data_IF_809402263012
#
_entry.id   IF_809402263012
#
_cell.length_a   1.000
_cell.length_b   1.000
_cell.length_c   1.000
_cell.angle_alpha   90.00
_cell.angle_beta   90.00
_cell.angle_gamma   90.00
#
_symmetry.space_group_name_H-M   'P 1'
#
loop_
_entity.id
_entity.type
_entity.pdbx_description
1 polymer ?
#
# COMPACT_ATOMS: atom_id res chain seq x y z
N UNK A 1 7.56 1.60 -10.32
CA UNK A 1 7.78 0.94 -9.06
C UNK A 1 6.55 -0.17 -9.01
N UNK A 2 7.04 -1.11 -8.27
CA UNK A 2 6.03 -2.50 -7.81
C UNK A 2 5.47 -2.38 -7.22
N UNK A 3 3.80 -3.25 -7.22
CA UNK A 3 2.96 -3.51 -6.44
C UNK A 3 3.62 -4.62 -4.80
N UNK A 4 4.50 -5.12 -5.53
CA UNK A 4 5.55 -5.37 -4.15
C UNK A 4 6.30 -4.69 -3.10
N UNK A 5 6.38 -3.50 -3.57
CA UNK A 5 6.93 -2.27 -2.94
C UNK A 5 5.93 -1.88 -1.91
N UNK A 6 4.78 -2.15 -2.08
CA UNK A 6 3.75 -2.13 -0.81
C UNK A 6 3.62 -3.13 0.18
N UNK A 7 4.21 -3.73 0.14
CA UNK A 7 4.56 -4.46 1.14
C UNK A 7 5.55 -4.70 2.04
N UNK A 8 6.95 -3.92 1.09
CA UNK A 8 7.93 -4.24 2.09
C UNK A 8 8.17 -2.48 2.65
N UNK A 9 7.64 -1.29 2.61
CA UNK A 9 7.88 -0.30 2.89
C UNK A 9 6.05 -0.28 4.35
N UNK A 10 6.08 0.50 5.22
CA UNK A 10 5.34 0.79 6.38
C UNK A 10 4.38 2.52 5.71
N UNK A 11 3.40 2.49 6.05
CA UNK A 11 2.10 3.55 5.27
C UNK A 11 2.39 4.72 5.27
N UNK A 12 3.61 5.09 4.90
CA UNK A 12 3.63 7.05 4.17
C UNK A 12 3.80 7.06 2.95
N UNK A 13 2.63 6.67 2.33
CA UNK A 13 2.03 6.77 1.04
C UNK A 13 0.97 7.54 0.77
N UNK A 14 0.32 8.11 0.12
CA UNK A 14 -0.44 8.74 -0.45
C UNK A 14 -1.77 8.21 -0.98
N UNK A 15 -2.79 7.95 -0.88
CA UNK A 15 -3.76 6.89 -1.33
C UNK A 15 -3.91 6.69 -2.72
N UNK A 16 -4.14 8.14 -3.52
CA UNK A 16 -3.03 7.94 -5.41
C UNK A 16 -1.50 7.27 -5.29
N UNK A 17 -0.91 7.28 -4.99
CA UNK A 17 0.23 6.62 -4.77
C UNK A 17 0.16 4.87 -4.44
N UNK A 18 -0.68 4.40 -3.76
CA UNK A 18 -0.98 2.92 -3.48
C UNK A 18 -1.85 2.47 -4.60
N UNK A 19 -2.65 3.29 -5.00
CA UNK A 19 -3.86 2.74 -5.82
C UNK A 19 -3.16 2.62 -7.49
N UNK A 20 -1.97 3.87 -7.76
CA UNK A 20 -1.44 3.81 -9.31
C UNK A 20 -0.50 2.65 -9.23
N UNK A 21 -0.47 1.79 -8.37
CA UNK A 21 0.20 0.59 -8.03
C UNK A 21 -0.90 -0.82 -8.09
N UNK A 22 -1.32 -0.67 -7.88
CA UNK A 22 -2.62 -1.54 -8.02
C UNK A 22 -3.07 -1.87 -9.56
N UNK A 23 -3.53 -2.81 -9.67
CA UNK A 23 -4.51 -2.99 -11.49
C UNK A 23 -5.83 -2.24 -11.06
N UNK A 24 -6.36 -1.99 -12.17
CA UNK A 24 -7.40 -1.20 -12.31
C UNK A 24 -7.46 -0.06 -11.54
N UNK A 25 -6.68 0.96 -11.09
CA UNK A 25 -6.32 1.67 -10.19
C UNK A 25 -6.91 1.16 -8.95
N UNK A 26 -6.82 0.21 -8.21
CA UNK A 26 -7.21 -0.18 -6.94
C UNK A 26 -8.70 -0.45 -7.18
N UNK A 27 -9.50 -0.42 -8.05
CA UNK A 27 -10.76 -0.49 -7.74
C UNK A 27 -10.89 -2.30 -7.00
N UNK A 28 -11.99 -1.72 -6.17
CA UNK A 28 -12.18 -3.37 -5.21
C UNK A 28 -11.24 -3.76 -4.58
N UNK A 29 -9.65 -2.57 -4.43
CA UNK A 29 -8.94 -2.87 -3.18
C UNK A 29 -9.48 -2.21 -1.81
N UNK A 30 -9.03 -2.95 -0.94
CA UNK A 30 -9.00 -2.72 0.42
C UNK A 30 -8.24 -2.18 0.91
N UNK A 31 -7.74 -0.47 1.13
CA UNK A 31 -7.09 0.49 2.22
C UNK A 31 -7.61 0.93 3.18
N UNK A 32 -6.94 0.77 3.99
CA UNK A 32 -6.87 1.36 5.71
C UNK A 32 -5.42 2.60 5.96
N UNK A 33 -6.08 3.21 6.59
CA UNK A 33 -5.18 4.13 7.40
C UNK A 33 -4.51 3.51 8.62
N UNK A 34 -2.75 4.16 8.20
CA UNK A 34 -2.39 3.58 9.48
C UNK A 34 -2.46 3.24 11.13
N UNK A 35 -2.77 4.71 11.74
CA UNK A 35 -3.77 5.03 12.65
C UNK A 35 -4.90 4.40 12.84
N UNK A 36 -5.41 3.16 11.77
CA UNK A 36 -6.46 2.36 12.02
C UNK A 36 -6.19 0.83 12.68
N UNK A 37 -5.39 0.34 13.01
CA UNK A 37 -4.51 -0.54 13.55
C UNK A 37 -5.00 -1.07 14.41
N UNK A 38 -5.20 0.07 15.79
CA UNK A 38 -5.43 -0.22 16.77
C UNK A 38 -6.90 -0.74 17.01
N UNK A 39 -7.74 0.08 16.13
CA UNK A 39 -9.54 -0.09 15.60
C UNK A 39 -10.00 -1.40 15.06
N UNK A 40 -8.76 -2.52 14.87
CA UNK A 40 -9.72 -3.72 14.43
C UNK A 40 -9.76 -3.74 12.20
N UNK A 41 -10.93 -4.59 12.81
CA UNK A 41 -11.49 -4.48 10.63
C UNK A 41 -11.64 -3.11 10.07
N UNK A 42 -11.07 -2.24 10.21
CA UNK A 42 -11.50 -1.07 9.49
C UNK A 42 -10.83 -0.46 7.82
N UNK A 43 -11.45 -0.61 7.48
CA UNK A 43 -10.97 -0.11 5.89
C UNK A 43 -11.95 0.86 4.90
N UNK A 44 -11.39 1.07 3.63
CA UNK A 44 -12.67 1.50 2.51
C UNK A 44 -12.22 0.38 1.29
N UNK A 45 -13.12 0.23 1.10
CA UNK A 45 -13.39 -0.40 -0.11
C UNK A 45 -13.09 0.15 -1.52
N UNK A 46 -12.43 0.25 -2.09
CA UNK A 46 -12.40 1.61 -3.44
C UNK A 46 -12.96 1.03 -4.43
N UNK A 47 -13.74 1.72 -4.67
CA UNK A 47 -15.18 1.80 -6.09
C UNK A 47 -14.87 2.55 -6.82
N UNK A 48 -14.55 3.46 -6.92
CA UNK A 48 -14.13 4.85 -8.02
C UNK A 48 -12.79 5.69 -7.87
N UNK A 49 -12.63 5.55 -8.98
CA UNK A 49 -10.69 6.56 -9.04
C UNK A 49 -10.83 7.52 -10.37
N UNK A 50 -10.56 8.78 -9.63
CA UNK A 50 -10.49 9.76 -10.53
C UNK A 50 -9.97 10.94 -10.41
N UNK A 51 -8.90 10.44 -10.95
CA UNK A 51 -7.23 11.29 -11.43
C UNK A 51 -7.42 12.37 -11.75
N UNK A 52 -7.39 13.72 -11.45
CA UNK A 52 -7.22 14.84 -12.00
C UNK A 52 -5.81 15.57 -12.48
N UNK A 53 -5.57 15.52 -13.75
CA UNK A 53 -4.68 16.06 -14.53
C UNK A 53 -3.41 14.48 -14.72
N UNK A 54 -2.59 15.36 -15.64
CA UNK A 54 -1.72 14.08 -16.39
C UNK A 54 -0.87 13.51 -15.35
N UNK A 55 0.14 14.38 -14.62
CA UNK A 55 1.09 14.48 -13.42
C UNK A 55 0.05 13.26 -12.35
N UNK A 56 -1.10 12.72 -12.02
CA UNK A 56 -2.03 12.19 -10.99
C UNK A 56 -1.62 13.28 -9.32
N UNK A 57 -1.50 14.34 -9.57
CA UNK A 57 -1.40 15.51 -8.27
C UNK A 57 -2.32 14.96 -7.03
N UNK A 58 -3.63 14.91 -7.95
CA UNK A 58 -4.83 15.15 -6.90
C UNK A 58 -5.91 14.18 -7.42
N UNK A 59 -6.18 12.72 -6.82
CA UNK A 59 -7.00 11.42 -7.04
C UNK A 59 -7.80 11.86 -5.69
N UNK A 60 -9.05 12.10 -6.48
CA UNK A 60 -10.59 11.76 -6.18
C UNK A 60 -10.75 10.38 -5.89
N UNK A 61 -11.12 10.04 -4.78
CA UNK A 61 -11.57 8.40 -4.49
C UNK A 61 -12.94 8.21 -4.06
N UNK A 62 -13.47 7.28 -4.28
CA UNK A 62 -14.74 7.15 -3.63
C UNK A 62 -14.35 5.43 -2.80
N UNK A 63 -15.27 5.12 -2.28
CA UNK A 63 -15.57 4.07 -1.72
C UNK A 63 -16.40 3.70 -0.35
N UNK A 64 -16.59 2.53 -0.27
CA UNK A 64 -17.37 1.83 0.80
C UNK A 64 -16.74 2.00 2.18
N UNK A 65 -16.56 2.34 3.14
CA UNK A 65 -16.30 2.78 4.98
C UNK A 65 -16.92 0.87 5.16
N UNK A 66 -15.62 0.04 6.08
CA UNK A 66 -16.00 -0.71 6.61
C UNK A 66 -15.11 -0.34 7.97
N UNK A 67 -15.79 -0.40 8.82
CA UNK A 67 -15.67 0.13 10.61
C UNK A 67 -16.11 -0.92 11.12
N UNK A 68 -15.03 -1.41 12.10
CA UNK A 68 -14.87 -2.45 12.77
C UNK A 68 -15.91 -3.50 12.44
N UNK A 69 -15.18 -4.39 11.06
CA UNK A 69 -16.18 -5.52 10.85
C UNK A 69 -17.71 -4.84 10.12
N UNK A 70 -17.97 -3.67 10.16
CA UNK A 70 -19.72 -3.06 10.04
C UNK A 70 -19.35 -2.24 9.05
N UNK A 71 -20.23 -2.69 7.58
CA UNK A 71 -20.16 -1.64 6.61
C UNK A 71 -21.29 -0.30 6.87
N UNK A 72 -20.14 0.73 7.03
CA UNK A 72 -21.06 2.13 7.40
C UNK A 72 -21.38 2.56 6.67
N UNK A 73 -22.22 2.13 5.57
CA UNK A 73 -22.79 3.08 4.46
C UNK A 73 -23.38 2.50 3.53
N UNK A 74 -24.84 2.27 3.04
CA UNK A 74 -24.80 1.74 1.37
C UNK A 74 -24.34 2.44 0.31
N UNK A 75 -24.15 3.45 -0.10
CA UNK A 75 -23.79 4.29 -0.87
C UNK A 75 -22.33 4.24 -1.17
N UNK A 76 -21.06 4.27 -1.94
CA UNK A 76 -19.71 4.93 -2.23
C UNK A 76 -19.85 6.47 -1.62
N UNK A 77 -18.63 6.54 -0.83
CA UNK A 77 -18.55 8.16 -0.11
C UNK A 77 -17.36 8.25 -0.55
N UNK A 78 -17.28 9.65 -1.12
CA UNK A 78 -15.88 10.17 -1.12
C UNK A 78 -14.77 10.14 -0.02
N UNK A 79 -13.75 9.44 0.04
CA UNK A 79 -12.91 9.21 0.68
C UNK A 79 -11.61 10.19 1.06
N UNK A 80 -12.19 10.47 2.60
CA UNK A 80 -11.24 12.20 2.77
C UNK A 80 -9.81 11.74 3.40
N UNK A 81 -8.66 12.87 2.81
CA UNK A 81 -7.88 12.69 3.26
C UNK A 81 -6.80 11.68 2.42
N UNK A 82 -7.23 11.61 0.71
CA UNK A 82 -6.42 10.80 -0.15
C UNK A 82 -5.29 11.05 -0.43
N UNK A 83 -4.54 12.97 -0.01
CA UNK A 83 -3.53 13.36 0.04
C UNK A 83 -2.46 13.47 0.90
N UNK A 84 -3.05 12.40 2.20
CA UNK A 84 -2.16 12.07 3.67
C UNK A 84 -1.10 11.00 3.27
N UNK A 85 -0.38 10.74 3.64
CA UNK A 85 1.08 9.84 3.63
C UNK A 85 0.58 8.93 4.65
N UNK A 86 -0.56 8.56 4.73
CA UNK A 86 -1.07 7.06 5.90
C UNK A 86 -1.64 5.94 5.57
N UNK A 87 -1.81 5.70 4.15
CA UNK A 87 -2.38 4.79 3.41
C UNK A 87 -1.40 3.50 3.53
N UNK A 88 -2.01 2.43 3.54
CA UNK A 88 -1.84 1.47 3.19
C UNK A 88 -2.52 0.47 2.78
N UNK A 89 -2.10 -0.07 1.83
CA UNK A 89 -3.04 -1.79 1.24
C UNK A 89 -3.28 -2.66 2.07
N UNK A 90 -4.68 -3.04 2.23
CA UNK A 90 -5.03 -4.34 2.69
C UNK A 90 -5.12 -5.55 1.82
N UNK A 91 -4.26 -6.82 1.31
CA UNK A 91 -4.31 -7.69 0.31
C UNK A 91 -5.74 -8.40 0.83
N UNK A 92 -6.09 -9.14 0.09
CA UNK A 92 -7.21 -10.15 0.45
C UNK A 92 -6.40 -11.36 0.87
N UNK A 93 -6.84 -12.35 1.74
CA UNK A 93 -5.99 -13.57 2.17
C UNK A 93 -5.19 -14.07 1.01
N UNK A 94 -6.23 -14.79 -0.39
CA UNK A 94 -5.37 -15.50 -0.87
C UNK A 94 -4.20 -14.49 -1.93
N UNK A 95 -3.96 -13.70 -2.14
CA UNK A 95 -3.46 -12.06 -2.64
C UNK A 95 -2.30 -11.96 -1.92
N UNK A 96 -2.56 -11.96 -0.69
CA UNK A 96 -1.63 -11.93 0.67
C UNK A 96 -0.50 -13.56 0.54
N UNK A 97 -1.60 -14.29 0.49
CA UNK A 97 -0.57 -15.66 0.25
C UNK A 97 0.09 -15.80 -1.06
N UNK A 98 -0.13 -15.53 -1.91
CA UNK A 98 0.60 -15.39 -3.75
C UNK A 98 1.31 -14.37 -2.89
N UNK A 99 1.54 -13.11 -2.66
CA UNK A 99 2.75 -11.96 -2.55
C UNK A 99 3.23 -12.24 -1.70
N UNK A 100 3.59 -12.88 -0.51
CA UNK A 100 4.33 -13.34 0.99
C UNK A 100 5.86 -13.46 0.07
N UNK A 101 5.86 -14.71 -0.74
CA UNK A 101 7.03 -15.22 -0.90
C UNK A 101 7.72 -14.34 -2.02
N UNK A 102 6.86 -13.51 -2.48
CA UNK A 102 7.89 -12.55 -3.83
C UNK A 102 8.15 -11.26 -3.04
N UNK A 103 7.86 -10.70 -2.30
CA UNK A 103 8.07 -9.83 -1.11
C UNK A 103 8.89 -10.29 -0.32
N UNK A 104 9.00 -11.50 0.01
CA UNK A 104 10.36 -11.85 1.04
C UNK A 104 11.70 -11.92 0.26
N UNK A 105 11.60 -13.03 -0.59
CA UNK A 105 12.65 -12.52 -1.90
C UNK A 105 12.92 -11.28 -2.29
N UNK A 106 12.08 -9.98 -2.43
CA UNK A 106 12.69 -9.17 -3.08
C UNK A 106 13.37 -8.31 -1.84
N UNK A 107 12.84 -8.33 -0.54
CA UNK A 107 13.66 -8.03 0.85
C UNK A 107 15.24 -8.81 0.93
N UNK A 108 15.45 -9.98 0.50
CA UNK A 108 15.98 -10.45 0.78
C UNK A 108 17.55 -10.08 -0.38
N UNK A 109 16.47 -10.19 -1.83
CA UNK A 109 17.90 -9.35 -2.73
C UNK A 109 17.78 -7.87 -2.32
N UNK A 110 17.49 -7.05 -1.79
CA UNK A 110 17.66 -5.97 -1.45
C UNK A 110 18.65 -5.46 -0.43
N UNK A 111 18.54 -7.10 0.59
CA UNK A 111 19.70 -7.09 1.78
C UNK A 111 20.75 -7.47 1.07
N UNK A 112 20.77 -8.54 0.24
CA UNK A 112 22.28 -8.34 -0.40
C UNK A 112 22.68 -7.91 -1.21
N UNK A 113 22.00 -6.86 -1.85
CA UNK A 113 22.91 -5.71 -2.49
C UNK A 113 23.00 -4.54 -1.79
N UNK A 114 22.21 -4.33 -0.30
CA UNK A 114 23.31 -3.23 0.43
C UNK A 114 24.07 -3.79 1.51
N UNK A 115 24.55 -5.51 1.27
CA UNK A 115 26.06 -5.54 1.87
C UNK A 115 26.96 -5.23 1.65
N UNK A 116 27.66 -4.10 1.96
CA UNK A 116 29.36 -3.56 1.63
C UNK A 116 30.29 -4.70 1.94
N UNK A 117 30.86 -5.11 0.75
CA UNK A 117 31.99 -5.88 0.56
C UNK A 117 33.19 -5.22 1.70
N UNK A 118 32.39 -6.30 3.28
CA UNK A 118 33.55 -6.00 4.13
C UNK A 118 34.30 -7.32 4.00
N UNK A 119 35.70 -7.07 3.13
CA UNK A 119 37.21 -7.95 3.76
C UNK A 119 37.93 -7.44 2.57
N UNK A 120 39.09 -6.49 2.57
CA UNK A 120 39.34 -6.60 1.66
C UNK A 120 40.81 -5.42 1.48
N UNK A 121 40.73 -5.00 3.05
CA UNK A 121 42.09 -3.94 3.27
C UNK A 121 42.83 -4.02 4.54
N UNK A 122 43.64 -4.88 5.00
CA UNK A 122 44.69 -4.43 5.94
C UNK A 122 45.16 -5.78 6.00
N UNK A 123 46.71 -5.52 5.06
CA UNK A 123 47.90 -4.69 5.80
C UNK A 123 48.52 -5.89 6.92
N UNK A 124 49.66 -6.22 6.77
CA UNK A 124 50.74 -6.03 5.80
C UNK A 124 51.92 -5.42 7.34
N UNK A 125 52.91 -6.13 7.41
CA UNK A 125 53.94 -5.92 8.24
C UNK A 125 54.03 -6.74 9.36
#
# INVERSE_FOLDING_TARGET
MSMLQLLLRPADRRLADVLARLPNLGIGARVARKSWAPYGDSWWEVTDVKLKGPEGGEARVWGVLHWRGRRAGDAPKRIGGAAKRVWRWLPEEAEAARLAPLAAALKAQQRAQQQPQAAGGGGGE
#
